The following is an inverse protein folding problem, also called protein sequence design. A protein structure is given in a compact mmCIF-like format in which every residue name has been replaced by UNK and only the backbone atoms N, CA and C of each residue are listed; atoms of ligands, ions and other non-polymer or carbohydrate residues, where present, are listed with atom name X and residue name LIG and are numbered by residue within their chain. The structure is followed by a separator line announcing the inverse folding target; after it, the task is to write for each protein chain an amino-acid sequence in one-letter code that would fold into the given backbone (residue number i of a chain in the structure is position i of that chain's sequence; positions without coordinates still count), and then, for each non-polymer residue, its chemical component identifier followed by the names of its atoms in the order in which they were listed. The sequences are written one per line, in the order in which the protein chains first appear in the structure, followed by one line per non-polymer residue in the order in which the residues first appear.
data_IF_368727509503
#
_entry.id   IF_368727509503
#
_cell.length_a   1.000
_cell.length_b   1.000
_cell.length_c   1.000
_cell.angle_alpha   90.00
_cell.angle_beta   90.00
_cell.angle_gamma   90.00
#
_symmetry.space_group_name_H-M   'P 1'
#
loop_
_entity.id
_entity.type
_entity.pdbx_description
1 polymer ?
#
# COMPACT_ATOMS: atom_id res chain seq x y z
N UNK A 1 46.46 2.35 0.82
CA UNK A 1 45.29 3.13 0.91
C UNK A 1 44.62 2.47 2.24
N UNK A 2 44.12 3.98 2.79
CA UNK A 2 43.04 4.37 4.13
C UNK A 2 42.27 3.07 3.53
N UNK A 3 42.34 1.65 4.26
CA UNK A 3 41.09 0.92 4.83
C UNK A 3 40.36 1.61 6.18
N UNK A 4 39.58 2.47 6.08
CA UNK A 4 38.12 3.12 7.15
C UNK A 4 37.52 2.10 7.34
N UNK A 5 38.12 1.66 8.78
CA UNK A 5 37.65 0.40 8.61
C UNK A 5 36.36 0.95 9.47
N UNK A 6 35.29 0.71 8.76
CA UNK A 6 33.50 1.23 9.02
C UNK A 6 33.13 0.54 10.21
N UNK A 7 33.16 1.05 11.36
CA UNK A 7 33.48 0.31 12.85
C UNK A 7 31.52 1.14 13.04
N UNK A 8 30.78 0.42 12.81
CA UNK A 8 29.15 0.59 13.51
C UNK A 8 28.77 -0.30 14.58
N UNK A 9 29.88 -0.83 15.83
CA UNK A 9 29.77 -1.91 16.34
C UNK A 9 28.54 -1.19 17.24
N UNK A 10 27.83 -1.80 17.85
CA UNK A 10 26.83 -1.70 18.95
C UNK A 10 26.24 0.02 18.54
N UNK A 11 26.11 0.45 17.41
CA UNK A 11 25.41 1.86 16.86
C UNK A 11 24.05 1.67 16.86
N UNK A 12 23.15 2.35 17.36
CA UNK A 12 21.75 2.21 16.89
C UNK A 12 21.58 3.18 14.88
N UNK A 13 21.01 2.27 14.16
CA UNK A 13 21.70 2.79 12.57
C UNK A 13 19.98 2.48 12.20
N UNK A 14 19.02 2.28 12.97
CA UNK A 14 17.58 2.04 12.09
C UNK A 14 17.15 2.85 11.16
N UNK A 15 17.01 2.45 10.43
CA UNK A 15 16.21 3.79 8.98
C UNK A 15 17.17 4.43 8.18
N UNK A 16 18.70 3.73 8.65
CA UNK A 16 19.61 4.93 7.71
C UNK A 16 19.46 3.76 6.49
N UNK A 17 20.26 4.46 5.03
CA UNK A 17 20.38 3.72 4.17
C UNK A 17 21.81 3.82 3.66
N UNK A 18 22.43 2.48 3.69
CA UNK A 18 23.59 2.65 2.83
C UNK A 18 23.80 1.46 2.01
N UNK A 19 22.37 2.35 0.95
CA UNK A 19 22.49 1.84 -0.45
C UNK A 19 24.07 1.99 -1.13
N UNK A 20 24.19 0.69 -2.04
CA UNK A 20 25.36 1.23 -2.74
C UNK A 20 26.44 1.56 -2.64
N UNK A 21 27.01 1.64 -0.92
CA UNK A 21 27.83 1.87 -0.39
C UNK A 21 29.17 0.90 -0.64
N UNK A 22 30.26 1.26 -0.62
CA UNK A 22 31.46 0.69 -0.78
C UNK A 22 31.66 -0.38 1.15
N UNK A 23 31.17 -1.03 1.83
CA UNK A 23 31.06 -1.11 2.53
C UNK A 23 32.04 -2.75 3.45
N UNK A 24 33.29 -2.98 2.85
CA UNK A 24 34.14 -4.31 2.86
C UNK A 24 34.68 -3.84 4.41
N UNK A 25 34.28 -5.32 5.18
CA UNK A 25 35.36 -5.53 6.35
C UNK A 25 34.41 -4.68 7.38
N UNK A 26 33.67 -3.98 7.10
CA UNK A 26 32.52 -2.86 7.83
C UNK A 26 31.90 -4.02 8.98
N UNK A 27 32.35 -3.14 10.61
CA UNK A 27 31.67 -3.96 11.73
C UNK A 27 30.49 -3.54 12.41
N UNK A 28 29.62 -4.25 11.81
CA UNK A 28 27.98 -3.96 12.04
C UNK A 28 27.61 -4.94 13.75
N UNK A 29 28.68 -5.37 14.39
CA UNK A 29 28.47 -6.26 15.35
C UNK A 29 27.06 -5.60 16.65
N UNK A 30 26.62 -6.34 17.05
CA UNK A 30 25.92 -5.79 18.12
C UNK A 30 25.37 -4.34 17.70
N UNK A 31 25.09 -4.06 16.29
CA UNK A 31 24.44 -2.99 15.88
C UNK A 31 22.80 -3.11 15.75
N UNK A 32 21.81 -1.95 15.95
CA UNK A 32 20.59 -2.11 15.37
C UNK A 32 20.34 -1.45 14.00
N UNK A 33 20.19 -2.77 13.25
CA UNK A 33 20.16 -2.49 11.37
C UNK A 33 18.76 -2.44 11.32
N UNK A 34 17.35 -2.61 12.06
CA UNK A 34 15.94 -2.63 11.83
C UNK A 34 15.86 -1.68 10.85
N UNK A 35 15.33 -2.07 9.59
CA UNK A 35 14.67 -0.81 8.87
C UNK A 35 15.93 -0.11 8.12
N UNK A 36 16.79 -0.89 7.60
CA UNK A 36 18.52 0.30 7.35
C UNK A 36 18.06 -0.92 5.42
N UNK A 37 18.64 0.05 4.82
CA UNK A 37 18.59 -0.02 3.09
C UNK A 37 20.11 -0.36 3.11
N UNK A 38 20.29 -1.89 2.64
CA UNK A 38 21.78 -2.02 2.07
C UNK A 38 21.81 -2.71 0.92
N UNK A 39 20.71 -2.58 -0.53
CA UNK A 39 20.58 -2.51 -1.60
C UNK A 39 21.66 -2.07 -2.15
N UNK A 40 22.42 -3.03 -2.75
CA UNK A 40 23.13 -3.21 -4.16
C UNK A 40 24.82 -2.82 -3.81
N UNK A 41 24.66 -2.90 -2.06
CA UNK A 41 25.71 -2.32 -0.99
C UNK A 41 27.13 -3.55 -1.26
N UNK A 42 28.14 -3.33 -1.01
CA UNK A 42 29.67 -4.02 -1.16
C UNK A 42 29.83 -4.78 0.60
N UNK A 43 29.44 -5.94 1.15
CA UNK A 43 29.73 -6.54 2.56
C UNK A 43 30.59 -7.57 2.45
N UNK A 44 31.35 -7.07 1.83
CA UNK A 44 32.25 -8.39 1.78
C UNK A 44 32.63 -8.80 3.34
N UNK A 45 32.53 -9.87 4.05
CA UNK A 45 33.93 -10.19 5.04
C UNK A 45 32.58 -9.01 6.43
N UNK A 46 31.86 -8.04 5.76
CA UNK A 46 31.26 -7.42 6.86
C UNK A 46 30.80 -8.83 7.94
N UNK A 47 30.78 -8.03 9.26
CA UNK A 47 30.56 -8.69 10.34
C UNK A 47 29.28 -8.19 10.70
N UNK A 48 28.11 -8.93 10.85
CA UNK A 48 26.50 -8.62 11.55
C UNK A 48 26.28 -9.77 12.77
N UNK A 49 27.45 -10.30 13.48
CA UNK A 49 27.06 -10.90 14.61
C UNK A 49 26.37 -9.98 15.70
N UNK A 50 24.96 -10.47 16.40
CA UNK A 50 24.59 -9.65 17.49
C UNK A 50 24.05 -8.83 16.55
N UNK A 51 24.08 -8.41 15.27
CA UNK A 51 22.71 -7.24 14.83
C UNK A 51 21.56 -7.54 15.17
N UNK A 52 20.80 -6.56 15.60
CA UNK A 52 19.16 -6.18 15.37
C UNK A 52 18.66 -6.17 14.03
N UNK A 53 18.34 -7.11 13.55
CA UNK A 53 17.51 -7.39 11.98
C UNK A 53 15.64 -7.07 11.92
N UNK A 54 15.35 -6.77 11.51
CA UNK A 54 13.53 -6.66 10.98
C UNK A 54 13.06 -5.73 11.25
N UNK A 55 11.99 -5.72 11.21
CA UNK A 55 11.19 -4.20 10.81
C UNK A 55 11.47 -2.83 11.45
N UNK A 56 11.80 -1.68 11.21
CA UNK A 56 11.87 -0.67 12.30
C UNK A 56 10.37 -0.65 12.90
N UNK A 57 10.46 -0.65 13.95
CA UNK A 57 9.48 -0.18 15.37
C UNK A 57 8.63 1.09 14.93
N UNK A 58 9.34 2.02 14.62
CA UNK A 58 8.80 3.40 14.21
C UNK A 58 7.92 3.35 12.67
N UNK A 59 8.50 2.69 11.99
CA UNK A 59 8.01 2.60 10.58
C UNK A 59 7.00 2.17 10.61
N UNK A 60 7.06 0.82 11.12
CA UNK A 60 5.73 -0.26 11.77
C UNK A 60 4.75 0.57 12.03
N UNK A 61 4.90 0.98 13.34
CA UNK A 61 3.56 1.82 14.19
C UNK A 61 3.37 3.14 13.13
N UNK A 62 4.34 3.67 12.64
CA UNK A 62 3.50 5.27 11.74
C UNK A 62 2.73 4.48 10.29
N UNK A 63 2.71 3.22 10.05
CA UNK A 63 2.16 2.66 8.95
C UNK A 63 0.99 1.92 8.93
N UNK A 64 0.90 1.70 10.30
CA UNK A 64 -0.33 1.34 11.48
C UNK A 64 -1.30 2.41 11.75
N UNK A 65 -0.41 3.11 12.25
CA UNK A 65 -1.63 4.75 12.67
C UNK A 65 -2.28 5.24 11.21
N UNK A 66 -1.47 5.78 9.96
CA UNK A 66 -1.57 5.96 8.80
C UNK A 66 -2.66 4.84 8.45
N UNK A 67 -2.89 4.07 8.19
CA UNK A 67 -3.42 2.73 7.53
C UNK A 67 -5.13 2.77 8.31
N UNK A 68 -4.91 3.05 9.73
CA UNK A 68 -5.91 3.20 10.13
C UNK A 68 -6.81 4.51 10.24
N UNK A 69 -6.01 5.88 10.32
CA UNK A 69 -6.59 6.93 10.21
C UNK A 69 -7.40 6.85 8.47
N UNK A 70 -6.60 6.69 7.77
CA UNK A 70 -7.24 6.41 6.16
C UNK A 70 -8.50 5.27 6.19
N UNK A 71 -8.22 4.06 6.71
CA UNK A 71 -9.52 3.52 7.15
C UNK A 71 -10.62 4.02 7.53
N UNK A 72 -10.67 4.75 8.74
CA UNK A 72 -11.47 5.70 9.24
C UNK A 72 -12.48 6.91 8.75
N UNK A 73 -11.29 7.33 8.05
CA UNK A 73 -12.11 8.39 7.04
C UNK A 73 -12.76 8.47 5.83
N UNK A 74 -12.21 7.03 5.40
CA UNK A 74 -12.37 6.65 3.99
C UNK A 74 -13.71 5.53 4.26
N UNK A 75 -13.68 5.20 5.33
CA UNK A 75 -15.19 4.33 5.78
C UNK A 75 -16.37 5.22 5.89
N UNK A 76 -16.28 6.06 6.70
CA UNK A 76 -17.51 7.38 6.71
C UNK A 76 -17.84 7.80 5.43
N UNK A 77 -16.94 8.31 4.79
CA UNK A 77 -17.47 8.92 3.59
C UNK A 77 -17.73 7.77 2.50
N UNK A 78 -17.28 6.94 2.29
CA UNK A 78 -17.91 6.23 1.37
C UNK A 78 -19.49 5.42 2.18
N UNK A 79 -19.42 5.18 2.91
CA UNK A 79 -20.82 4.59 3.95
C UNK A 79 -21.60 5.91 3.72
N UNK A 80 -21.84 6.67 4.25
CA UNK A 80 -22.38 8.19 3.82
C UNK A 80 -22.94 8.52 2.63
N UNK A 81 -22.38 8.11 1.24
CA UNK A 81 -22.19 8.13 0.40
C UNK A 81 -23.09 7.45 -0.31
N UNK A 82 -22.79 5.67 -0.09
CA UNK A 82 -23.63 4.66 -0.45
C UNK A 82 -25.37 5.14 -0.03
N UNK A 83 -24.91 4.99 1.53
CA UNK A 83 -26.56 5.61 1.55
C UNK A 83 -27.50 6.50 0.89
N UNK A 84 -26.86 7.20 0.67
CA UNK A 84 -27.15 8.45 0.09
C UNK A 84 -27.82 8.62 -0.98
N UNK A 85 -26.77 7.20 -2.16
CA UNK A 85 -27.45 7.21 -3.44
C UNK A 85 -28.43 6.20 -3.58
N UNK A 86 -28.88 5.36 -2.35
CA UNK A 86 -29.34 3.88 -2.68
C UNK A 86 -31.07 4.18 -2.95
N UNK A 87 -31.58 3.58 -3.69
CA UNK A 87 -32.79 3.88 -4.51
C UNK A 87 -33.07 4.55 -4.96
N UNK A 88 -32.35 5.69 -5.96
CA UNK A 88 -31.75 6.55 -6.99
C UNK A 88 -32.24 5.40 -8.45
N UNK A 89 -32.93 5.84 -8.99
CA UNK A 89 -33.32 5.91 -10.21
C UNK A 89 -32.96 6.51 -11.14
N UNK A 90 -33.07 6.54 -12.54
CA UNK A 90 -32.15 6.99 -13.79
C UNK A 90 -33.58 8.60 -13.81
N UNK A 91 -34.35 8.28 -13.55
CA UNK A 91 -35.53 9.46 -13.74
C UNK A 91 -35.09 10.53 -12.89
N UNK A 92 -34.20 10.47 -11.68
CA UNK A 92 -34.05 11.57 -10.73
C UNK A 92 -32.94 11.77 -11.06
N UNK A 93 -32.58 13.76 -11.19
CA UNK A 93 -31.92 14.31 -11.29
C UNK A 93 -30.21 13.89 -10.91
N UNK A 94 -30.26 13.28 -9.32
CA UNK A 94 -29.26 13.19 -8.50
C UNK A 94 -28.59 11.27 -9.33
N UNK A 95 -29.38 10.83 -10.25
CA UNK A 95 -28.63 9.76 -10.79
C UNK A 95 -27.45 10.41 -11.67
N UNK A 96 -26.88 11.45 -11.95
CA UNK A 96 -25.67 11.83 -12.52
C UNK A 96 -24.22 11.34 -11.10
N UNK A 97 -24.46 11.78 -9.80
CA UNK A 97 -24.19 11.77 -8.58
C UNK A 97 -23.83 10.02 -8.40
N UNK A 98 -24.85 9.54 -8.58
CA UNK A 98 -24.94 7.64 -8.77
C UNK A 98 -23.74 7.21 -9.39
N UNK A 99 -24.16 7.52 -10.66
CA UNK A 99 -23.02 7.09 -11.47
C UNK A 99 -21.61 7.65 -11.26
N UNK A 100 -21.16 8.91 -10.86
CA UNK A 100 -19.72 9.38 -10.87
C UNK A 100 -19.31 8.76 -9.34
N UNK A 101 -20.45 8.02 -8.33
CA UNK A 101 -19.84 7.45 -7.35
C UNK A 101 -19.66 6.38 -7.61
N UNK A 102 -20.39 5.50 -8.28
CA UNK A 102 -19.81 3.50 -8.82
C UNK A 102 -18.63 3.93 -9.55
N UNK A 103 -18.48 4.92 -10.56
CA UNK A 103 -17.44 4.90 -11.59
C UNK A 103 -16.21 5.39 -10.81
N UNK A 104 -16.15 6.32 -9.84
CA UNK A 104 -14.92 6.49 -8.73
C UNK A 104 -14.48 5.71 -8.06
N UNK A 105 -15.54 4.60 -7.12
CA UNK A 105 -15.44 3.76 -6.42
C UNK A 105 -15.04 2.21 -7.09
N UNK A 106 -14.98 2.10 -8.78
CA UNK A 106 -14.85 0.92 -9.27
C UNK A 106 -12.50 1.22 -9.63
N UNK A 107 -13.24 2.64 -10.37
CA UNK A 107 -11.40 2.95 -10.46
C UNK A 107 -10.90 2.97 -9.45
N UNK A 108 -10.95 3.46 -8.14
CA UNK A 108 -10.44 3.60 -6.90
C UNK A 108 -10.33 1.70 -6.42
N UNK A 109 -11.01 0.92 -6.19
CA UNK A 109 -10.77 -0.10 -5.30
C UNK A 109 -10.28 -1.29 -6.77
N UNK A 110 -10.37 -1.46 -7.70
CA UNK A 110 -10.03 -2.08 -8.62
C UNK A 110 -9.10 -2.27 -8.80
N UNK A 111 -8.38 -0.32 -8.97
CA UNK A 111 -7.00 -0.30 -9.53
C UNK A 111 -6.42 -0.40 -8.29
N UNK A 112 -6.55 -0.74 -7.26
CA UNK A 112 -5.61 -1.07 -6.28
C UNK A 112 -5.57 -2.56 -5.79
N UNK A 113 -6.76 -3.23 -6.62
CA UNK A 113 -6.71 -4.79 -6.10
C UNK A 113 -5.68 -5.36 -7.33
N UNK A 114 -5.98 -4.68 -8.72
CA UNK A 114 -5.07 -5.18 -10.04
C UNK A 114 -3.57 -5.00 -9.81
N UNK A 115 -2.96 -3.68 -9.37
CA UNK A 115 -1.50 -3.39 -9.29
C UNK A 115 -0.61 -4.29 -9.30
N UNK A 116 -0.75 -5.31 -8.16
CA UNK A 116 0.03 -6.83 -8.58
C UNK A 116 0.03 -7.97 -9.34
N UNK A 117 -1.42 -7.67 -9.79
CA UNK A 117 -1.78 -8.69 -10.94
C UNK A 117 -1.50 -8.85 -12.62
N UNK A 118 -1.42 -7.68 -13.26
CA UNK A 118 -1.20 -7.80 -14.49
C UNK A 118 0.38 -7.21 -14.69
N UNK A 119 1.28 -6.71 -13.98
CA UNK A 119 2.54 -6.52 -14.02
C UNK A 119 3.66 -7.08 -13.31
N UNK A 120 4.80 -7.61 -14.22
CA UNK A 120 5.90 -7.93 -13.75
C UNK A 120 6.84 -6.10 -14.28
N UNK A 121 6.19 -5.33 -14.73
CA UNK A 121 7.10 -3.97 -14.94
C UNK A 121 6.57 -2.76 -13.87
N UNK A 122 7.49 -2.57 -13.59
CA UNK A 122 7.58 -1.55 -11.95
C UNK A 122 6.76 -0.48 -12.54
N UNK A 123 7.26 0.61 -13.67
CA UNK A 123 6.38 1.65 -14.33
C UNK A 123 4.80 1.76 -14.27
N UNK A 124 4.62 0.49 -14.77
CA UNK A 124 2.65 -0.01 -14.89
C UNK A 124 2.39 0.02 -13.54
N UNK A 125 2.55 -0.58 -12.63
CA UNK A 125 2.05 -0.66 -11.13
C UNK A 125 1.89 0.46 -10.72
N UNK A 126 3.12 1.14 -11.01
CA UNK A 126 3.06 2.85 -10.21
C UNK A 126 2.42 3.65 -11.45
N UNK A 127 1.88 3.71 -11.93
CA UNK A 127 0.91 4.10 -13.07
C UNK A 127 -0.62 3.80 -12.34
N UNK A 128 -1.08 2.65 -12.32
CA UNK A 128 -2.13 2.06 -11.66
C UNK A 128 -2.15 2.69 -9.87
N UNK A 129 -1.65 2.35 -9.36
CA UNK A 129 -1.09 3.21 -7.91
C UNK A 129 -1.67 4.55 -7.69
N UNK A 130 -1.13 5.36 -9.05
CA UNK A 130 -1.34 6.86 -9.23
C UNK A 130 -2.94 6.64 -9.43
N UNK A 131 -3.54 6.11 -10.56
CA UNK A 131 -4.95 5.95 -11.14
C UNK A 131 -5.87 6.18 -9.95
N UNK A 132 -5.81 5.06 -8.86
CA UNK A 132 -6.47 4.27 -7.83
C UNK A 132 -6.48 5.52 -6.72
N UNK A 133 -5.30 5.92 -6.88
CA UNK A 133 -4.83 7.22 -5.36
C UNK A 133 -5.79 8.42 -5.68
N UNK A 134 -5.83 8.55 -6.89
CA UNK A 134 -6.43 9.70 -7.57
C UNK A 134 -7.48 9.66 -6.90
N UNK A 135 -7.92 8.82 -7.48
CA UNK A 135 -9.56 8.14 -7.98
C UNK A 135 -10.10 8.18 -6.01
N UNK A 136 -9.95 7.96 -5.50
CA UNK A 136 -9.64 7.96 -3.97
C UNK A 136 -9.74 9.16 -3.52
N UNK A 137 -8.83 9.96 -3.64
CA UNK A 137 -8.22 11.16 -2.94
C UNK A 137 -9.42 12.20 -3.39
N UNK A 138 -9.73 11.77 -4.67
CA UNK A 138 -10.98 12.64 -5.33
C UNK A 138 -12.20 12.57 -4.95
N UNK A 139 -12.88 11.10 -4.36
CA UNK A 139 -13.98 10.74 -3.41
C UNK A 139 -13.83 11.35 -2.09
N UNK A 140 -13.03 11.09 -1.57
CA UNK A 140 -12.84 12.01 -0.32
C UNK A 140 -12.57 13.53 0.20
N UNK A 141 -12.02 13.76 -0.95
CA UNK A 141 -11.76 15.74 -1.05
C UNK A 141 -13.10 15.77 -1.54
N UNK A 142 -13.95 15.46 -2.25
CA UNK A 142 -15.83 15.59 -2.27
C UNK A 142 -16.36 15.87 -1.72
N UNK A 143 -16.12 14.65 -0.56
CA UNK A 143 -17.03 14.30 0.55
C UNK A 143 -16.92 15.43 1.89
N UNK A 144 -15.46 15.95 2.48
CA UNK A 144 -14.93 16.16 3.28
C UNK A 144 -15.34 17.69 2.78
N UNK A 145 -14.81 18.22 1.48
CA UNK A 145 -15.00 19.45 1.30
C UNK A 145 -16.52 20.11 0.92
N UNK A 146 -17.44 18.72 0.42
CA UNK A 146 -18.71 19.37 0.49
C UNK A 146 -19.53 19.31 1.69
N UNK A 147 -19.12 18.91 2.85
CA UNK A 147 -19.46 18.71 4.23
C UNK A 147 -19.09 20.16 4.89
N UNK A 148 -17.49 20.39 4.76
CA UNK A 148 -17.28 21.78 5.00
C UNK A 148 -17.78 23.05 4.54
N UNK A 149 -18.54 23.13 3.52
CA UNK A 149 -19.09 24.06 2.72
C UNK A 149 -20.63 23.77 2.83
N UNK A 150 -21.34 23.49 3.71
CA UNK A 150 -22.76 23.24 3.38
C UNK A 150 -23.48 22.76 2.49
N UNK A 151 -22.87 21.32 1.74
CA UNK A 151 -23.13 20.44 1.18
C UNK A 151 -23.26 21.19 -0.73
N UNK A 152 -22.03 22.28 -0.40
CA UNK A 152 -22.53 23.17 -1.58
C UNK A 152 -22.08 21.74 -2.64
N UNK A 153 -22.44 21.72 -3.84
CA UNK A 153 -21.55 20.87 -5.00
C UNK A 153 -19.86 21.43 -5.49
N UNK A 154 -20.39 23.26 -5.85
CA UNK A 154 -19.20 23.69 -6.19
C UNK A 154 -17.93 23.18 -5.45
N UNK A 155 -17.75 23.83 -4.53
CA UNK A 155 -17.23 23.88 -3.26
C UNK A 155 -16.75 21.98 -3.74
N UNK A 156 -17.52 20.87 -3.10
CA UNK A 156 -16.89 19.58 -3.06
C UNK A 156 -16.20 19.17 -4.32
N UNK A 157 -16.58 19.88 -5.53
CA UNK A 157 -15.94 19.34 -6.73
C UNK A 157 -14.15 20.41 -6.56
N UNK A 158 -14.08 21.35 -6.45
CA UNK A 158 -12.74 22.06 -6.29
C UNK A 158 -12.54 20.95 -4.81
N UNK A 159 -12.74 20.74 -3.75
CA UNK A 159 -11.68 19.75 -3.07
C UNK A 159 -11.29 18.79 -3.91
N UNK A 160 -12.29 18.22 -4.27
CA UNK A 160 -11.92 16.77 -5.28
C UNK A 160 -10.89 16.92 -5.84
N UNK A 161 -10.76 18.17 -6.65
CA UNK A 161 -9.52 18.37 -7.83
C UNK A 161 -8.32 18.95 -6.99
N UNK A 162 -8.38 19.37 -6.05
CA UNK A 162 -6.95 19.41 -5.07
C UNK A 162 -6.34 18.62 -4.38
N UNK A 163 -7.60 17.43 -4.20
CA UNK A 163 -7.23 16.55 -3.12
C UNK A 163 -6.52 15.28 -4.34
N UNK A 164 -6.86 15.64 -5.62
CA UNK A 164 -6.69 14.69 -6.11
C UNK A 164 -4.86 14.86 -6.74
N UNK A 165 -4.60 16.31 -7.13
CA UNK A 165 -3.52 16.77 -7.79
C UNK A 165 -2.37 16.57 -6.81
N UNK A 166 -3.01 16.77 -5.27
CA UNK A 166 -1.80 16.51 -4.03
C UNK A 166 -1.85 15.54 -3.96
N UNK A 167 -2.56 14.29 -4.35
CA UNK A 167 -1.80 12.66 -3.95
C UNK A 167 -1.57 12.29 -5.81
N UNK A 168 -1.82 13.01 -6.76
CA UNK A 168 -0.86 12.40 -8.07
C UNK A 168 0.43 13.19 -7.84
N UNK A 169 1.00 14.42 -7.01
CA UNK A 169 2.50 14.22 -6.72
C UNK A 169 3.07 13.82 -5.55
N UNK A 170 2.17 13.93 -4.82
CA UNK A 170 2.60 12.92 -3.81
C UNK A 170 2.98 11.25 -3.90
N UNK A 171 2.43 10.34 -4.83
CA UNK A 171 2.54 9.16 -5.54
C UNK A 171 3.65 9.47 -6.19
N UNK A 172 3.79 10.84 -7.14
CA UNK A 172 5.06 10.56 -8.34
C UNK A 172 6.39 11.40 -7.41
N UNK A 173 6.17 11.97 -6.15
CA UNK A 173 7.54 12.46 -5.38
C UNK A 173 8.34 11.22 -4.72
N UNK A 174 6.95 11.11 -3.71
CA UNK A 174 7.56 9.72 -2.73
C UNK A 174 7.00 8.28 -2.75
N UNK A 175 7.61 7.96 -3.90
CA UNK A 175 7.71 6.69 -4.46
C UNK A 175 7.80 5.64 -2.71
N UNK A 176 7.48 5.50 -1.65
CA UNK A 176 7.73 5.26 -0.34
C UNK A 176 6.36 4.54 -0.45
N UNK A 177 6.72 3.10 0.22
CA UNK A 177 5.83 1.94 0.81
C UNK A 177 4.86 2.76 1.82
N UNK A 178 4.57 4.25 2.50
CA UNK A 178 3.21 5.06 2.63
C UNK A 178 2.24 5.32 1.76
N UNK A 179 2.64 5.37 0.61
CA UNK A 179 1.80 5.96 -0.19
C UNK A 179 1.30 4.54 -0.80
N UNK A 180 1.94 3.41 -1.25
CA UNK A 180 1.11 2.34 -1.39
C UNK A 180 0.11 1.68 -0.41
N UNK A 181 0.70 1.51 0.98
CA UNK A 181 -0.67 1.59 2.18
C UNK A 181 -1.73 2.35 1.82
N UNK A 182 -1.63 3.99 1.78
CA UNK A 182 -2.54 4.18 1.62
C UNK A 182 -3.48 4.00 0.65
N UNK A 183 -3.41 3.51 -0.65
CA UNK A 183 -3.62 3.38 -1.83
C UNK A 183 -4.54 2.35 -1.47
N UNK A 184 -3.66 1.44 -1.12
CA UNK A 184 -4.37 -0.12 -1.09
C UNK A 184 -5.71 -0.28 0.31
N UNK A 185 -5.57 0.69 1.34
CA UNK A 185 -6.39 0.79 2.49
C UNK A 185 -7.46 1.70 2.17
N UNK A 186 -7.27 2.54 1.22
CA UNK A 186 -8.41 3.55 0.39
C UNK A 186 -9.40 2.68 -0.27
N UNK A 187 -8.36 1.86 -1.05
CA UNK A 187 -8.90 0.70 -2.37
C UNK A 187 -9.89 -0.14 -1.49
N UNK A 188 -9.04 -0.50 -0.65
CA UNK A 188 -10.13 -1.87 0.15
C UNK A 188 -11.43 -1.39 0.66
N UNK A 189 -11.76 -0.26 0.99
CA UNK A 189 -12.84 0.44 1.55
C UNK A 189 -13.48 0.74 0.39
N UNK A 190 -13.48 1.23 -0.80
CA UNK A 190 -14.10 2.19 -2.22
C UNK A 190 -14.56 0.52 -2.29
N UNK A 191 -14.21 -1.00 -2.82
CA UNK A 191 -14.25 -2.11 -3.28
C UNK A 191 -15.24 -2.57 -2.33
N UNK A 192 -15.20 -2.47 -0.85
CA UNK A 192 -16.34 -2.77 -0.10
C UNK A 192 -17.86 -2.28 -0.27
N UNK A 193 -17.24 -1.04 -0.40
CA UNK A 193 -18.64 0.03 -0.96
C UNK A 193 -19.24 0.13 -1.92
N UNK A 194 -18.13 -0.25 -3.15
CA UNK A 194 -19.09 -0.82 -4.41
C UNK A 194 -19.78 -2.42 -4.24
N UNK A 195 -18.97 -2.91 -3.78
CA UNK A 195 -19.66 -4.28 -3.72
C UNK A 195 -21.28 -4.06 -3.08
N UNK A 196 -21.29 -3.32 -1.50
CA UNK A 196 -22.41 -3.16 -0.97
C UNK A 196 -23.34 -2.80 -1.67
N UNK A 197 -23.31 -1.43 -2.85
CA UNK A 197 -23.76 -0.87 -3.83
C UNK A 197 -24.24 -1.52 -4.64
N UNK A 198 -23.62 -2.31 -5.25
CA UNK A 198 -23.88 -3.65 -6.10
C UNK A 198 -25.01 -4.41 -5.54
N UNK A 199 -24.59 -4.89 -5.03
CA UNK A 199 -25.39 -5.95 -4.05
C UNK A 199 -26.92 -5.35 -3.74
N UNK A 200 -26.77 -4.36 -3.23
CA UNK A 200 -28.35 -3.57 -2.68
C UNK A 200 -29.21 -3.52 -3.98
N UNK A 201 -28.38 -3.43 -5.30
CA UNK A 201 -29.08 -3.35 -6.64
C UNK A 201 -29.72 -5.04 -7.28
N UNK A 202 -28.50 -5.79 -6.87
CA UNK A 202 -28.72 -7.16 -6.94
C UNK A 202 -30.34 -7.66 -6.25
N UNK A 203 -30.26 -7.05 -4.79
CA UNK A 203 -31.40 -7.78 -4.54
C UNK A 203 -32.78 -7.28 -4.96
N UNK A 204 -32.92 -6.23 -5.06
CA UNK A 204 -33.77 -5.33 -5.78
C UNK A 204 -34.30 -6.38 -7.08
N UNK A 205 -33.46 -6.72 -8.01
CA UNK A 205 -34.06 -7.33 -9.21
C UNK A 205 -34.58 -8.75 -8.76
N UNK A 206 -33.31 -9.32 -7.82
CA UNK A 206 -34.03 -10.54 -7.17
C UNK A 206 -35.70 -11.05 -6.30
N UNK A 207 -35.84 -9.51 -6.01
CA UNK A 207 -37.25 -9.21 -5.12
C UNK A 207 -38.22 -8.94 -6.12
N UNK A 208 -38.14 -8.61 -7.30
CA UNK A 208 -38.74 -8.39 -8.35
C UNK A 208 -39.12 -9.33 -9.27
N UNK A 209 -38.29 -10.62 -9.46
CA UNK A 209 -38.73 -11.98 -9.94
C UNK A 209 -37.55 -12.06 -11.53
N UNK A 210 -37.08 -10.59 -11.17
CA UNK A 210 -35.56 -10.85 -12.61
C UNK A 210 -34.84 -11.23 -12.30
N UNK A 211 -34.84 -12.39 -12.03
CA UNK A 211 -34.02 -13.40 -11.53
C UNK A 211 -32.10 -13.74 -12.26
N UNK A 212 -32.52 -13.33 -13.75
CA UNK A 212 -31.24 -13.47 -14.49
C UNK A 212 -30.63 -12.15 -14.01
N UNK A 213 -30.98 -10.52 -13.96
CA UNK A 213 -29.76 -9.59 -13.73
C UNK A 213 -29.74 -9.45 -11.99
N UNK A 214 -30.68 -10.43 -11.33
CA UNK A 214 -30.23 -9.98 -10.32
C UNK A 214 -29.03 -11.59 -9.81
N UNK A 215 -28.86 -12.34 -10.58
CA UNK A 215 -27.53 -13.16 -10.33
C UNK A 215 -26.62 -12.90 -10.94
N UNK A 216 -26.58 -12.14 -11.93
CA UNK A 216 -25.59 -11.30 -12.72
C UNK A 216 -24.97 -10.25 -11.92
N UNK A 217 -25.15 -9.61 -11.45
CA UNK A 217 -24.77 -8.50 -10.52
C UNK A 217 -24.53 -9.39 -9.08
N UNK A 218 -25.29 -10.58 -8.89
CA UNK A 218 -24.76 -11.27 -7.39
C UNK A 218 -23.11 -11.77 -7.62
N UNK A 219 -22.91 -12.29 -8.96
CA UNK A 219 -21.51 -13.27 -9.23
C UNK A 219 -20.59 -12.01 -8.85
N UNK A 220 -21.38 -10.52 -9.82
CA UNK A 220 -20.01 -9.18 -9.71
C UNK A 220 -19.84 -9.10 -8.41
N UNK A 221 -20.67 -9.37 -7.50
CA UNK A 221 -20.51 -8.57 -6.30
C UNK A 221 -19.15 -9.83 -5.55
N UNK A 222 -19.68 -11.02 -5.77
CA UNK A 222 -19.03 -11.93 -5.06
C UNK A 222 -17.48 -11.87 -5.95
N UNK A 223 -17.13 -11.22 -7.13
CA UNK A 223 -16.21 -10.82 -7.90
C UNK A 223 -15.33 -9.46 -7.00
N UNK A 224 -16.13 -8.62 -6.47
CA UNK A 224 -15.59 -7.14 -6.14
C UNK A 224 -15.47 -7.86 -4.72
N UNK A 225 -15.81 -8.80 -4.13
CA UNK A 225 -15.33 -8.77 -2.07
C UNK A 225 -14.02 -9.87 -2.42
N UNK A 226 -13.81 -11.00 -3.52
CA UNK A 226 -12.66 -11.18 -3.73
C UNK A 226 -11.76 -10.09 -3.65
N UNK A 227 -12.05 -9.11 -4.59
CA UNK A 227 -10.79 -7.85 -5.02
C UNK A 227 -10.77 -7.21 -3.77
N UNK A 228 -12.01 -7.20 -3.02
CA UNK A 228 -11.79 -6.32 -1.15
C UNK A 228 -10.62 -7.44 -0.90
N UNK A 229 -10.91 -8.57 -0.39
CA UNK A 229 -9.98 -9.14 0.15
C UNK A 229 -7.97 -9.29 -0.55
N UNK A 230 -8.53 -9.11 -1.72
CA UNK A 230 -6.75 -9.02 -2.13
C UNK A 230 -6.31 -7.32 -1.54
N UNK A 231 -6.91 -6.56 -1.88
CA UNK A 231 -6.86 -5.22 -1.37
C UNK A 231 -6.35 -4.85 0.33
N UNK A 232 -7.19 -5.78 0.73
CA UNK A 232 -6.52 -5.86 2.15
C UNK A 232 -5.01 -6.80 2.66
N UNK A 233 -5.02 -8.07 1.52
CA UNK A 233 -3.94 -8.45 2.00
C UNK A 233 -2.54 -7.78 1.10
N UNK A 234 -2.83 -6.58 0.01
CA UNK A 234 -2.00 -5.97 -0.65
C UNK A 234 -2.08 -4.95 0.88
N UNK A 235 -2.35 -4.47 1.52
CA UNK A 235 -2.15 -4.04 2.43
C UNK A 235 -1.19 -4.39 3.79
N UNK A 236 -1.34 -5.08 4.27
CA UNK A 236 -1.16 -5.77 5.17
C UNK A 236 0.39 -6.65 4.97
N UNK A 237 0.62 -6.85 3.19
CA UNK A 237 2.06 -7.21 2.55
C UNK A 237 2.75 -5.88 2.94
N UNK A 238 2.07 -4.91 2.25
CA UNK A 238 2.83 -3.11 2.38
C UNK A 238 3.38 -2.96 3.69
N UNK A 239 2.33 -2.78 4.45
CA UNK A 239 2.61 -2.84 6.36
C UNK A 239 3.56 -3.67 6.56
N UNK A 240 3.86 -4.72 6.26
CA UNK A 240 4.85 -5.70 7.09
C UNK A 240 6.24 -5.88 6.10
N UNK A 241 6.09 -5.64 5.05
CA UNK A 241 7.53 -5.66 3.98
C UNK A 241 8.15 -4.31 4.10
N UNK A 242 7.27 -3.41 4.38
CA UNK A 242 8.37 -1.73 4.25
C UNK A 242 8.65 -1.70 5.64
N UNK A 243 10.00 -0.90 5.57
CA UNK A 243 10.91 -0.60 7.08
C UNK A 243 11.07 -2.17 7.05
N UNK A 244 11.64 -3.26 6.95
CA UNK A 244 12.64 -4.22 7.14
C UNK A 244 13.84 -4.09 6.45
N UNK A 245 14.90 -4.91 6.96
CA UNK A 245 16.09 -4.76 6.84
C UNK A 245 16.30 -4.90 5.23
N UNK A 246 16.68 -4.55 4.52
CA UNK A 246 16.95 -5.08 3.58
C UNK A 246 18.42 -5.10 2.64
N UNK A 247 18.87 -6.34 1.93
CA UNK A 247 19.79 -6.46 1.49
C UNK A 247 19.86 -7.01 -0.25
N UNK A 248 18.58 -6.41 -0.57
CA UNK A 248 18.78 -6.90 -2.29
C UNK A 248 19.73 -6.65 -2.83
N UNK A 249 20.12 -7.14 -3.82
CA UNK A 249 21.33 -7.37 -5.07
C UNK A 249 22.61 -6.74 -4.40
N UNK A 250 23.13 -6.89 -2.51
CA UNK A 250 24.37 -6.68 -1.61
C UNK A 250 24.97 -7.92 -1.92
N UNK A 251 26.27 -7.40 -2.27
CA UNK A 251 27.57 -8.57 -2.23
C UNK A 251 27.98 -8.58 -0.67
N UNK A 252 27.41 -9.75 -0.13
CA UNK A 252 27.63 -11.06 1.23
C UNK A 252 28.53 -11.52 1.04
N UNK A 253 29.55 -11.88 -0.01
CA UNK A 253 30.30 -12.78 0.47
C UNK A 253 31.23 -12.83 1.57
N UNK A 254 31.09 -14.03 2.08
CA UNK A 254 31.85 -14.30 3.35
C UNK A 254 31.53 -13.22 4.87
N UNK A 255 30.27 -12.32 4.86
CA UNK A 255 29.39 -12.15 5.65
C UNK A 255 29.27 -12.84 7.10
N UNK A 256 29.44 -12.77 7.96
CA UNK A 256 29.56 -13.04 9.59
C UNK A 256 28.26 -13.02 9.93
N UNK A 257 27.17 -13.89 9.89
CA UNK A 257 25.73 -13.32 11.24
C UNK A 257 25.71 -14.48 12.16
N UNK A 258 24.86 -14.60 12.59
CA UNK A 258 24.66 -15.07 14.14
C UNK A 258 23.83 -16.85 13.43
N UNK A 259 23.87 -17.63 13.94
CA UNK A 259 23.34 -18.49 13.53
C UNK A 259 21.56 -18.47 14.09
N UNK A 260 21.56 -18.00 15.19
CA UNK A 260 19.98 -17.91 15.53
C UNK A 260 19.20 -16.65 14.69
N UNK A 261 19.44 -15.96 13.50
CA UNK A 261 19.20 -14.94 12.55
C UNK A 261 17.73 -15.52 12.34
N UNK A 262 16.31 -14.80 12.27
CA UNK A 262 15.50 -14.64 11.50
C UNK A 262 15.31 -14.25 10.43
N UNK A 263 15.90 -14.97 8.90
CA UNK A 263 15.63 -14.68 7.98
C UNK A 263 14.74 -14.40 7.38
N UNK A 264 13.52 -14.72 7.68
CA UNK A 264 12.09 -14.31 7.57
C UNK A 264 11.55 -12.84 7.66
N UNK A 265 12.38 -12.20 8.41
CA UNK A 265 12.65 -10.55 8.62
C UNK A 265 13.63 -9.68 7.86
N UNK A 266 13.95 -10.61 6.82
CA UNK A 266 15.40 -9.85 6.00
C UNK A 266 14.68 -9.98 4.66
N UNK A 267 14.78 -8.96 3.78
CA UNK A 267 15.22 -9.34 2.55
C UNK A 267 16.58 -9.21 1.58
N UNK A 268 16.69 -10.91 1.41
CA UNK A 268 17.92 -11.19 1.01
C UNK A 268 17.81 -11.68 -1.00
N UNK A 269 16.50 -10.46 -1.38
CA UNK A 269 16.26 -10.44 -3.08
C UNK A 269 17.57 -10.50 -4.17
N UNK A 270 18.31 -11.20 -4.24
CA UNK A 270 19.40 -11.14 -5.63
C UNK A 270 20.73 -11.09 -4.47
N UNK A 271 20.95 -11.25 -3.14
CA UNK A 271 21.74 -10.96 -2.76
C UNK A 271 22.93 -12.08 -3.12
N UNK A 272 24.13 -11.44 -3.45
CA UNK A 272 25.27 -12.92 -3.46
C UNK A 272 25.79 -13.36 -1.74
N UNK A 273 25.13 -14.24 -1.69
CA UNK A 273 25.19 -15.12 -0.15
C UNK A 273 25.92 -16.03 0.12
N UNK A 274 27.34 -16.11 -1.46
CA UNK A 274 28.17 -17.24 -0.96
C UNK A 274 29.20 -17.36 0.46
N UNK A 275 29.18 -18.60 0.68
CA UNK A 275 29.57 -18.69 2.12
C UNK A 275 28.82 -18.65 3.26
N UNK A 276 27.60 -17.88 3.20
CA UNK A 276 25.89 -18.00 3.97
C UNK A 276 25.48 -19.15 4.08
N UNK A 277 25.48 -19.78 4.94
CA UNK A 277 24.98 -21.15 5.34
C UNK A 277 23.13 -20.71 4.60
N UNK A 278 23.02 -21.07 3.42
CA UNK A 278 21.99 -21.17 2.36
C UNK A 278 20.98 -22.22 2.42
N UNK A 279 21.35 -23.30 4.07
CA UNK A 279 20.50 -24.11 4.00
C UNK A 279 18.58 -22.87 4.96
N UNK A 280 19.12 -21.76 5.47
CA UNK A 280 18.38 -20.98 6.82
C UNK A 280 17.82 -19.83 6.14
N UNK A 281 17.78 -19.72 4.47
CA UNK A 281 17.78 -18.30 3.56
C UNK A 281 16.14 -18.34 2.73
#
# INVERSE_FOLDING_TARGET
MNSDNFNFCHQNLQNRSFKALQLHDANFSGADVRGCDFSHAQLQRANFVKAKFGQSTKIFMSLRITAFMVLCLTFIAVSEMAFGVLGNTPEIPAWSYTKALVISLAISGIGASLRRVFTQKLSLENLITTISGVASAALIGFYYGGILQNKNPQAAVISALVSSIIVAILCFVFKNGLMRVIVAVAGFVCNYGLAFLISSVAFAYLSTHNYLMGSILGILTVILLAMTMRSLNLAIQEITTNGITNFRGANLENARFDSNMNYKQVDFTAANTHNINSQEI
#
